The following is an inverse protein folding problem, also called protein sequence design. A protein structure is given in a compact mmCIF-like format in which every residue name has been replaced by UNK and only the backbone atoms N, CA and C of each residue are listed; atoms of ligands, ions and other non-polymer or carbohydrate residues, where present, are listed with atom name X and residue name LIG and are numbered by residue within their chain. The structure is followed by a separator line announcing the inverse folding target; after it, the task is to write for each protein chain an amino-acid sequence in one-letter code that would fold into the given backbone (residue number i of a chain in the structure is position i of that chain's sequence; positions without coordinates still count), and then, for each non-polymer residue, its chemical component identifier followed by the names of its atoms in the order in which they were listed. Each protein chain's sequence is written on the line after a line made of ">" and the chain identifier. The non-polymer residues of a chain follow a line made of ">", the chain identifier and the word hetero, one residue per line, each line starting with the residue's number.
data_IF_782436729788
#
_entry.id   IF_782436729788
#
_cell.length_a   1.000
_cell.length_b   1.000
_cell.length_c   1.000
_cell.angle_alpha   90.00
_cell.angle_beta   90.00
_cell.angle_gamma   90.00
#
_symmetry.space_group_name_H-M   'P 1'
#
loop_
_entity.id
_entity.type
_entity.pdbx_description
1 polymer ?
#
# COMPACT_ATOMS: atom_id res chain seq x y z
N UNK A 1 21.11 13.94 30.52
CA UNK A 1 20.03 15.28 29.35
C UNK A 1 20.43 15.38 28.12
N UNK A 2 21.78 15.54 27.76
CA UNK A 2 22.28 15.08 26.49
C UNK A 2 21.95 14.24 25.37
N UNK A 3 22.04 12.93 25.86
CA UNK A 3 21.38 11.27 25.52
C UNK A 3 20.39 11.52 25.72
N UNK A 4 19.19 12.09 26.21
CA UNK A 4 17.79 12.30 26.10
C UNK A 4 17.33 13.10 24.84
N UNK A 5 18.32 14.35 24.59
CA UNK A 5 18.43 15.79 23.85
C UNK A 5 18.27 14.75 22.86
N UNK A 6 19.49 14.40 22.22
CA UNK A 6 19.93 13.58 20.40
C UNK A 6 18.89 12.84 20.42
N UNK A 7 18.36 11.37 21.65
CA UNK A 7 17.57 10.60 21.20
C UNK A 7 16.00 11.49 21.12
N UNK A 8 16.03 12.42 21.74
CA UNK A 8 14.38 13.01 21.46
C UNK A 8 14.21 13.83 20.52
N UNK A 9 15.46 14.46 19.56
CA UNK A 9 15.80 15.09 18.35
C UNK A 9 15.77 13.91 16.98
N UNK A 10 15.91 12.69 17.46
CA UNK A 10 16.13 11.98 16.57
C UNK A 10 14.69 11.03 16.02
N UNK A 11 13.99 10.83 17.32
CA UNK A 11 12.63 10.55 17.63
C UNK A 11 11.71 11.30 16.54
N UNK A 12 12.14 13.00 16.46
CA UNK A 12 11.37 13.86 16.17
C UNK A 12 11.77 13.65 14.30
N UNK A 13 12.26 13.31 13.86
CA UNK A 13 13.18 13.23 12.15
C UNK A 13 12.11 13.11 11.28
N UNK A 14 11.13 12.03 11.70
CA UNK A 14 9.63 12.04 11.17
C UNK A 14 8.92 13.16 11.04
N UNK A 15 8.85 13.91 11.96
CA UNK A 15 8.01 15.20 11.45
C UNK A 15 8.34 16.25 10.63
N UNK A 16 9.37 16.43 10.17
CA UNK A 16 9.81 17.09 9.04
C UNK A 16 8.93 16.33 8.16
N UNK A 17 9.38 15.33 7.44
CA UNK A 17 8.56 14.48 6.18
C UNK A 17 6.73 14.41 6.24
N UNK A 18 6.39 13.87 7.74
CA UNK A 18 5.39 14.09 7.88
C UNK A 18 4.17 15.27 7.71
N UNK A 19 5.13 16.50 7.90
CA UNK A 19 4.40 17.67 8.07
C UNK A 19 4.37 18.42 6.79
N UNK A 20 4.94 17.77 5.96
CA UNK A 20 5.18 18.26 4.30
C UNK A 20 4.03 17.52 3.84
N UNK A 21 4.26 16.26 3.81
CA UNK A 21 2.97 15.66 3.43
C UNK A 21 1.53 15.69 3.67
N UNK A 22 1.36 15.59 5.07
CA UNK A 22 0.35 15.81 5.39
C UNK A 22 -0.14 17.68 5.28
N UNK A 23 0.66 18.54 5.35
CA UNK A 23 1.16 19.98 4.96
C UNK A 23 0.44 20.25 3.79
N UNK A 24 0.73 19.12 2.58
CA UNK A 24 0.25 19.61 1.14
C UNK A 24 -1.36 19.10 1.37
N UNK A 25 -1.71 18.20 1.84
CA UNK A 25 -3.12 17.84 1.69
C UNK A 25 -4.19 18.98 1.36
N UNK A 26 -4.41 20.20 2.43
CA UNK A 26 -4.98 21.15 1.92
C UNK A 26 -5.14 21.10 0.00
N UNK A 27 -3.72 21.81 -0.33
CA UNK A 27 -3.64 21.97 -1.87
C UNK A 27 -4.05 20.96 -2.70
N UNK A 28 -3.69 19.90 -2.52
CA UNK A 28 -4.25 18.96 -3.27
C UNK A 28 -5.75 18.38 -3.45
N UNK A 29 -6.52 18.48 -2.39
CA UNK A 29 -7.79 18.35 -2.23
C UNK A 29 -8.39 19.58 -3.04
N UNK A 30 -8.14 21.01 -2.50
CA UNK A 30 -8.45 21.68 -3.25
C UNK A 30 -8.38 21.66 -4.98
N UNK A 31 -6.88 21.15 -5.22
CA UNK A 31 -6.98 20.61 -7.09
C UNK A 31 -7.90 19.68 -7.30
N UNK A 32 -8.00 18.78 -6.36
CA UNK A 32 -8.81 17.93 -7.07
C UNK A 32 -10.26 17.90 -6.87
N UNK A 33 -10.87 18.82 -6.49
CA UNK A 33 -12.20 19.71 -5.83
C UNK A 33 -12.68 20.19 -7.30
N UNK A 34 -11.80 21.21 -7.46
CA UNK A 34 -12.01 22.51 -8.64
C UNK A 34 -11.67 21.02 -9.94
N UNK A 35 -10.79 20.52 -9.84
CA UNK A 35 -11.16 19.16 -11.24
C UNK A 35 -12.52 18.72 -11.34
N UNK A 36 -12.94 18.30 -9.93
CA UNK A 36 -14.06 17.59 -9.92
C UNK A 36 -15.09 18.13 -10.13
N UNK A 37 -15.52 19.48 -9.82
CA UNK A 37 -16.27 20.94 -10.19
C UNK A 37 -16.10 20.97 -12.04
N UNK A 38 -14.86 21.24 -12.56
CA UNK A 38 -14.74 21.80 -13.79
C UNK A 38 -15.09 20.03 -14.72
N UNK A 39 -14.90 19.03 -14.45
CA UNK A 39 -15.17 17.52 -15.02
C UNK A 39 -16.43 17.87 -15.05
N UNK A 40 -17.34 17.87 -14.56
CA UNK A 40 -18.75 17.52 -14.49
C UNK A 40 -19.41 17.78 -15.89
N UNK A 41 -18.94 18.90 -16.80
CA UNK A 41 -19.75 19.29 -18.28
C UNK A 41 -18.66 18.78 -19.37
N UNK A 42 -17.51 17.68 -18.72
CA UNK A 42 -16.52 17.32 -19.32
C UNK A 42 -16.89 15.60 -19.72
N UNK A 43 -16.25 14.59 -20.53
CA UNK A 43 -15.99 13.32 -20.89
C UNK A 43 -15.63 12.81 -19.58
N UNK A 44 -16.48 11.76 -18.77
CA UNK A 44 -15.95 10.89 -17.43
C UNK A 44 -14.77 10.74 -17.58
N UNK A 45 -14.04 10.02 -18.88
CA UNK A 45 -13.05 9.59 -18.92
C UNK A 45 -11.65 10.63 -18.64
N UNK A 46 -11.87 12.07 -19.09
CA UNK A 46 -11.32 12.90 -18.98
C UNK A 46 -10.87 13.31 -17.09
N UNK A 47 -12.27 13.09 -16.65
CA UNK A 47 -12.21 13.45 -14.94
C UNK A 47 -11.12 12.16 -14.06
N UNK A 48 -11.11 10.91 -15.15
CA UNK A 48 -10.71 9.68 -14.07
C UNK A 48 -9.01 9.44 -14.86
N UNK A 49 -8.54 9.98 -15.96
CA UNK A 49 -7.53 10.68 -16.55
C UNK A 49 -6.43 11.45 -15.59
N UNK A 50 -6.94 12.94 -15.55
CA UNK A 50 -6.42 13.59 -14.47
C UNK A 50 -6.66 13.27 -13.35
N UNK A 51 -7.52 12.90 -12.55
CA UNK A 51 -7.53 11.78 -11.00
C UNK A 51 -6.28 11.14 -11.04
N UNK A 52 -6.38 10.13 -11.77
CA UNK A 52 -5.23 9.53 -11.62
C UNK A 52 -3.77 9.99 -12.07
N UNK A 53 -3.60 11.26 -12.38
CA UNK A 53 -2.61 12.16 -12.65
C UNK A 53 -2.12 12.96 -11.43
N UNK A 54 -3.62 13.65 -10.57
CA UNK A 54 -3.53 14.10 -9.45
C UNK A 54 -3.07 12.91 -8.55
N UNK A 55 -3.25 11.74 -8.12
CA UNK A 55 -3.08 11.00 -7.45
C UNK A 55 -1.59 10.26 -7.40
N UNK A 56 -0.58 10.20 -8.42
CA UNK A 56 0.34 9.94 -9.12
C UNK A 56 1.11 10.90 -8.41
N UNK A 57 0.92 12.74 -8.68
CA UNK A 57 2.14 13.43 -8.00
C UNK A 57 1.69 13.07 -6.41
N UNK A 58 0.76 12.96 -6.45
CA UNK A 58 0.87 13.21 -4.34
C UNK A 58 1.82 11.76 -3.97
N UNK A 59 1.07 10.57 -4.17
CA UNK A 59 2.32 9.57 -4.19
C UNK A 59 3.21 9.86 -4.45
N UNK A 60 4.27 10.38 -5.53
CA UNK A 60 5.09 10.79 -6.04
C UNK A 60 5.93 11.86 -5.24
N UNK A 61 5.29 12.43 -4.24
CA UNK A 61 5.41 13.50 -2.78
C UNK A 61 6.23 12.29 -2.20
N UNK A 62 4.48 11.42 -1.59
CA UNK A 62 5.28 10.68 -0.31
C UNK A 62 6.43 9.75 -0.81
N UNK A 63 6.18 9.19 -1.91
CA UNK A 63 7.37 8.49 -2.26
C UNK A 63 8.78 9.13 -2.14
N UNK A 64 9.11 10.34 -2.94
CA UNK A 64 9.70 10.97 -2.13
C UNK A 64 10.49 10.84 -0.58
N UNK A 65 9.44 11.02 0.06
CA UNK A 65 9.95 10.85 1.60
C UNK A 65 10.71 9.55 1.73
N UNK A 66 9.82 8.34 1.52
CA UNK A 66 9.86 7.35 1.85
C UNK A 66 11.12 6.46 0.77
N UNK A 67 11.39 6.91 0.17
CA UNK A 67 12.43 6.45 -0.78
C UNK A 67 13.71 7.47 -0.61
N UNK A 68 13.49 8.25 -1.25
CA UNK A 68 14.84 9.29 -1.51
C UNK A 68 15.08 9.94 -0.65
N UNK A 69 14.21 10.58 0.37
CA UNK A 69 14.92 11.23 1.68
C UNK A 69 15.48 10.18 2.60
N UNK A 70 14.49 8.70 3.34
CA UNK A 70 15.08 7.47 3.85
C UNK A 70 16.24 7.18 3.38
N UNK A 71 16.54 7.43 1.91
CA UNK A 71 18.06 6.81 1.52
C UNK A 71 17.57 4.71 1.58
N UNK A 72 16.19 4.57 2.12
CA UNK A 72 16.30 3.09 1.93
C UNK A 72 16.48 2.61 0.52
N UNK A 73 17.68 1.31 0.73
CA UNK A 73 17.62 0.32 -0.32
C UNK A 73 16.36 -0.86 -0.80
N UNK A 74 15.98 -0.54 -1.89
CA UNK A 74 15.44 -1.77 -2.28
C UNK A 74 15.86 -2.51 -3.35
N UNK A 75 16.18 -3.81 -2.86
CA UNK A 75 16.50 -5.25 -3.49
C UNK A 75 15.20 -5.74 -3.98
N UNK A 76 14.82 -6.36 -5.66
CA UNK A 76 14.36 -6.85 -5.82
C UNK A 76 15.08 -8.11 -6.42
N UNK A 77 14.16 -9.32 -6.11
CA UNK A 77 14.39 -10.78 -6.47
C UNK A 77 13.26 -10.90 -7.56
N UNK A 78 13.72 -11.72 -8.56
CA UNK A 78 12.67 -11.68 -9.54
C UNK A 78 12.49 -10.36 -10.81
N UNK A 79 12.08 -10.83 -11.83
CA UNK A 79 11.99 -9.58 -12.66
C UNK A 79 10.52 -9.23 -13.10
N UNK A 80 11.04 -7.52 -12.77
CA UNK A 80 9.62 -6.43 -12.82
C UNK A 80 8.99 -6.45 -14.07
N UNK A 81 8.10 -6.55 -14.68
CA UNK A 81 7.70 -6.27 -16.19
C UNK A 81 7.65 -4.76 -16.96
N UNK A 82 8.76 -4.46 -17.38
CA UNK A 82 8.49 -3.20 -17.88
C UNK A 82 7.50 -2.37 -18.54
N UNK A 83 6.20 -3.54 -19.09
CA UNK A 83 5.18 -3.06 -19.43
C UNK A 83 4.26 -2.20 -18.57
N UNK A 84 3.51 -1.46 -18.58
CA UNK A 84 2.51 -1.09 -17.29
C UNK A 84 1.45 -2.67 -17.87
N UNK A 85 1.00 -3.27 -16.67
CA UNK A 85 -0.27 -4.30 -17.23
C UNK A 85 -1.41 -3.92 -15.92
N UNK A 86 -2.94 -4.49 -16.18
CA UNK A 86 -3.76 -4.47 -15.26
C UNK A 86 -3.41 -5.46 -14.00
N UNK A 87 -3.02 -5.39 -12.78
CA UNK A 87 -2.91 -5.91 -11.99
C UNK A 87 -3.68 -6.14 -10.50
N UNK A 88 -3.80 -7.86 -10.17
CA UNK A 88 -4.33 -7.51 -8.62
C UNK A 88 -2.86 -7.94 -7.86
N UNK A 89 -1.87 -6.93 -7.09
CA UNK A 89 -1.10 -7.11 -6.24
C UNK A 89 -1.47 -8.39 -4.86
N UNK A 90 -1.02 -8.89 -5.14
CA UNK A 90 -0.93 -10.20 -3.57
C UNK A 90 0.73 -10.06 -2.67
N UNK A 91 0.37 -9.74 -1.47
CA UNK A 91 1.44 -9.78 -0.13
C UNK A 91 0.95 -9.90 0.58
N UNK A 92 2.28 -10.87 1.44
CA UNK A 92 2.53 -10.13 2.77
C UNK A 92 1.99 -9.12 3.78
N UNK A 93 1.66 -9.02 4.55
CA UNK A 93 1.14 -7.73 5.34
C UNK A 93 2.00 -7.96 6.78
N UNK A 94 2.74 -6.69 7.12
CA UNK A 94 3.64 -6.65 8.51
C UNK A 94 4.01 -5.43 9.25
N UNK A 95 3.53 -4.45 8.62
CA UNK A 95 3.39 -3.14 9.11
C UNK A 95 2.55 -2.04 8.18
N UNK A 96 3.03 -0.75 9.32
CA UNK A 96 1.65 0.93 8.45
C UNK A 96 2.40 0.89 6.77
N UNK A 97 3.83 0.14 6.61
CA UNK A 97 4.56 0.99 5.24
C UNK A 97 4.28 -0.42 4.21
N UNK A 98 3.47 -1.55 4.11
CA UNK A 98 3.71 -2.26 3.33
C UNK A 98 3.12 -1.49 2.01
N UNK A 99 2.07 -0.86 1.88
CA UNK A 99 1.16 -0.26 1.17
C UNK A 99 2.24 0.65 0.36
N UNK A 100 3.09 1.68 0.81
CA UNK A 100 4.04 2.08 0.40
C UNK A 100 5.32 0.98 -0.69
N UNK A 101 5.14 -0.08 -0.50
CA UNK A 101 6.31 -0.59 -0.71
C UNK A 101 4.94 -1.19 -2.01
N UNK A 102 4.47 -1.68 -1.81
CA UNK A 102 3.40 -1.73 -3.25
C UNK A 102 3.38 -0.60 -4.42
N UNK A 103 3.56 0.69 -3.69
CA UNK A 103 3.39 2.22 -5.04
C UNK A 103 4.59 2.36 -4.98
N UNK A 104 5.75 1.86 -4.41
CA UNK A 104 7.69 2.00 -4.79
C UNK A 104 7.47 0.86 -5.99
N UNK A 105 6.75 0.29 -5.97
CA UNK A 105 6.57 -1.11 -7.28
C UNK A 105 5.45 -0.58 -8.53
N UNK A 106 4.58 0.30 -8.11
CA UNK A 106 3.72 0.38 -9.07
C UNK A 106 4.29 2.03 -9.68
N UNK A 107 5.59 2.62 -9.28
CA UNK A 107 6.01 3.76 -10.14
C UNK A 107 7.17 3.47 -10.70
N UNK A 108 7.69 2.09 -10.41
CA UNK A 108 9.14 1.61 -11.43
C UNK A 108 7.97 1.28 -12.66
N UNK A 109 6.93 0.57 -12.75
CA UNK A 109 6.01 0.47 -14.05
C UNK A 109 4.82 1.54 -14.54
N UNK A 110 5.10 2.81 -14.04
CA UNK A 110 4.05 3.89 -14.40
C UNK A 110 3.26 3.66 -14.31
N UNK A 111 2.53 2.82 -12.84
CA UNK A 111 1.31 2.46 -12.86
C UNK A 111 1.13 3.05 -11.36
N UNK A 112 1.60 3.97 -10.73
CA UNK A 112 0.86 4.91 -9.17
C UNK A 112 -0.21 4.92 -9.94
N UNK A 113 -0.41 5.99 -10.76
CA UNK A 113 -1.59 6.64 -10.56
C UNK A 113 -3.13 5.88 -10.77
N UNK A 114 -2.83 4.25 -10.82
CA UNK A 114 -3.97 3.70 -11.35
C UNK A 114 -4.12 2.68 -9.72
N UNK A 115 -3.34 2.88 -8.99
CA UNK A 115 -3.35 2.14 -7.52
C UNK A 115 -4.51 2.25 -7.40
N UNK A 116 -4.83 0.99 -6.67
CA UNK A 116 -6.21 1.14 -5.76
C UNK A 116 -6.04 -0.35 -5.09
N UNK A 117 -6.97 0.43 -3.74
CA UNK A 117 -6.77 -0.48 -2.73
C UNK A 117 -8.00 -1.39 -1.50
N UNK A 118 -7.57 -2.46 -1.49
CA UNK A 118 -9.00 -3.10 -0.07
C UNK A 118 -8.19 -2.39 0.83
N UNK A 119 -9.52 -1.48 1.50
CA UNK A 119 -8.55 -0.91 3.07
C UNK A 119 -9.89 -1.35 3.84
N UNK A 120 -8.80 -1.11 5.20
CA UNK A 120 -9.84 -1.49 6.12
C UNK A 120 -11.42 -0.55 6.13
N UNK A 121 -11.91 -0.73 6.85
CA UNK A 121 -13.29 0.20 7.09
C UNK A 121 -12.97 1.68 7.81
N UNK A 122 -12.23 1.57 8.73
CA UNK A 122 -11.99 2.13 9.75
C UNK A 122 -11.26 3.68 8.82
N UNK A 123 -10.28 3.56 7.49
CA UNK A 123 -9.85 4.38 7.00
C UNK A 123 -10.70 5.38 6.54
N UNK A 124 -11.75 5.00 5.99
CA UNK A 124 -12.97 5.79 5.78
C UNK A 124 -12.76 7.30 6.23
N UNK A 125 -12.61 7.25 7.36
CA UNK A 125 -13.02 8.56 8.30
C UNK A 125 -11.39 9.23 9.15
N UNK A 126 -10.68 8.68 7.77
CA UNK A 126 -9.41 9.50 7.76
C UNK A 126 -9.47 11.22 7.36
N UNK A 127 -9.14 11.50 8.09
CA UNK A 127 -9.51 13.67 7.46
C UNK A 127 -8.94 13.91 6.18
N UNK A 128 -9.69 14.22 5.60
CA UNK A 128 -9.55 14.83 4.00
C UNK A 128 -9.45 13.62 3.11
N UNK A 129 -8.85 12.47 3.22
CA UNK A 129 -8.55 10.84 2.84
C UNK A 129 -9.25 10.09 2.41
N UNK A 130 -10.35 10.08 3.62
CA UNK A 130 -11.17 8.71 3.60
C UNK A 130 -12.21 8.81 2.44
N UNK A 131 -12.76 9.93 2.16
CA UNK A 131 -13.53 10.18 0.99
C UNK A 131 -12.95 10.18 -0.16
N UNK A 132 -11.89 10.66 -0.54
CA UNK A 132 -10.54 10.94 -1.35
C UNK A 132 -10.51 9.31 -2.07
N UNK A 133 -10.07 8.74 -1.13
CA UNK A 133 -9.95 7.32 -1.25
C UNK A 133 -10.66 6.33 -2.06
N UNK A 134 -11.90 6.27 -1.51
CA UNK A 134 -13.58 5.78 -1.93
C UNK A 134 -13.94 6.68 -3.53
N UNK A 135 -13.04 7.20 -3.92
CA UNK A 135 -13.85 8.54 -4.79
C UNK A 135 -12.62 7.82 -6.03
N UNK A 136 -11.66 7.94 -5.28
CA UNK A 136 -10.52 7.04 -6.56
C UNK A 136 -10.69 5.27 -6.61
N UNK A 137 -11.71 5.26 -6.47
CA UNK A 137 -11.72 3.39 -6.25
C UNK A 137 -11.17 2.53 -5.41
N UNK A 138 -10.98 3.00 -3.99
CA UNK A 138 -10.96 2.32 -2.94
C UNK A 138 -11.76 1.80 -2.34
N UNK A 139 -11.61 0.53 -1.88
CA UNK A 139 -12.69 -0.84 -1.80
C UNK A 139 -12.51 -1.34 -0.19
N UNK A 140 -13.48 -0.34 0.86
CA UNK A 140 -13.55 -1.01 2.00
C UNK A 140 -14.34 -2.31 3.04
N UNK A 141 -13.25 -2.67 3.88
CA UNK A 141 -13.83 -3.79 3.92
C UNK A 141 -13.78 -3.96 5.76
N UNK A 142 -14.72 -4.51 5.84
CA UNK A 142 -14.04 -4.91 7.58
C UNK A 142 -13.70 -6.00 7.53
N UNK A 143 -12.96 -6.32 8.80
CA UNK A 143 -12.74 -7.31 9.54
C UNK A 143 -13.74 -8.57 9.95
N UNK A 144 -14.43 -8.13 10.57
CA UNK A 144 -15.55 -8.84 11.58
C UNK A 144 -16.94 -8.98 11.52
N UNK A 145 -17.70 -8.22 10.42
CA UNK A 145 -19.04 -7.94 9.46
C UNK A 145 -18.59 -9.23 8.40
N UNK A 146 -19.62 -9.71 7.27
CA UNK A 146 -20.04 -10.47 6.46
C UNK A 146 -19.17 -9.49 5.56
N UNK A 147 -18.60 -9.96 4.14
CA UNK A 147 -17.37 -9.27 3.49
C UNK A 147 -19.01 -8.98 2.50
N UNK A 148 -18.76 -7.82 1.75
CA UNK A 148 -20.27 -7.73 0.85
C UNK A 148 -19.34 -7.46 -0.49
N UNK A 149 -19.42 -9.23 -1.05
CA UNK A 149 -18.70 -9.18 -2.30
C UNK A 149 -20.30 -8.59 -3.31
N UNK A 150 -21.14 -8.41 -3.28
CA UNK A 150 -22.14 -7.42 -4.22
C UNK A 150 -21.26 -5.77 -4.26
N UNK A 151 -20.94 -5.07 -3.00
CA UNK A 151 -20.55 -4.09 -3.06
C UNK A 151 -18.83 -3.82 -3.98
N UNK A 152 -18.28 -4.81 -3.75
CA UNK A 152 -16.67 -4.91 -4.36
C UNK A 152 -17.47 -5.48 -5.84
N UNK A 153 -18.12 -6.33 -6.27
CA UNK A 153 -18.44 -6.15 -7.40
C UNK A 153 -18.49 -5.37 -8.47
N UNK A 154 -19.59 -4.61 -7.63
CA UNK A 154 -20.54 -3.20 -8.45
C UNK A 154 -18.90 -2.33 -8.69
N UNK A 155 -18.18 -1.99 -7.55
CA UNK A 155 -16.72 -0.92 -7.72
C UNK A 155 -16.34 -1.31 -8.88
N UNK A 156 -15.50 -2.80 -8.65
CA UNK A 156 -15.03 -3.06 -9.82
C UNK A 156 -15.29 -3.13 -11.38
N UNK A 157 -16.21 -3.97 -11.32
CA UNK A 157 -16.95 -4.38 -12.73
C UNK A 157 -17.38 -2.56 -12.95
N UNK A 158 -17.34 -1.40 -12.31
CA UNK A 158 -17.77 0.21 -12.67
C UNK A 158 -16.29 0.38 -13.54
N UNK A 159 -15.24 -0.18 -12.33
CA UNK A 159 -13.44 0.29 -13.19
C UNK A 159 -13.38 -0.18 -14.51
N UNK A 160 -13.77 -1.70 -14.70
CA UNK A 160 -13.52 -2.60 -16.42
C UNK A 160 -14.44 -2.21 -17.26
N UNK A 161 -15.60 -1.96 -17.03
CA UNK A 161 -16.60 -1.30 -17.73
C UNK A 161 -15.95 0.27 -18.60
N UNK A 162 -15.29 0.71 -17.84
CA UNK A 162 -14.72 1.98 -17.97
C UNK A 162 -13.29 1.66 -18.75
N UNK A 163 -13.00 0.35 -19.37
CA UNK A 163 -11.75 0.52 -19.32
C UNK A 163 -10.38 0.98 -18.55
N UNK A 164 -10.96 1.59 -17.07
CA UNK A 164 -9.85 2.48 -16.07
C UNK A 164 -8.53 0.88 -15.75
N UNK A 165 -7.33 1.39 -16.21
CA UNK A 165 -6.33 0.65 -15.67
C UNK A 165 -6.01 0.26 -14.21
N UNK A 166 -5.44 -0.80 -14.07
CA UNK A 166 -5.70 -1.33 -12.86
C UNK A 166 -4.95 -1.87 -11.93
N UNK A 167 -3.95 -1.43 -10.72
CA UNK A 167 -3.19 -2.18 -9.82
C UNK A 167 -3.85 -2.18 -8.34
N UNK A 168 -4.67 -3.20 -8.10
CA UNK A 168 -5.33 -3.48 -6.87
C UNK A 168 -4.45 -3.99 -6.19
N UNK A 169 -4.32 -3.36 -5.21
CA UNK A 169 -3.37 -3.69 -3.69
C UNK A 169 -4.60 -4.61 -2.60
N UNK A 170 -4.29 -5.45 -2.63
CA UNK A 170 -4.68 -6.65 -1.60
C UNK A 170 -3.66 -7.64 -0.43
N UNK A 171 -3.85 -7.14 0.63
CA UNK A 171 -2.83 -7.85 2.11
C UNK A 171 -4.02 -9.00 2.36
N UNK A 172 -3.91 -10.41 1.82
CA UNK A 172 -5.10 -11.39 1.96
C UNK A 172 -4.99 -12.10 3.61
N UNK A 173 -3.70 -11.66 4.35
CA UNK A 173 -3.98 -11.78 5.87
C UNK A 173 -5.50 -10.85 6.28
N UNK A 174 -5.16 -10.29 5.66
CA UNK A 174 -6.36 -9.14 6.45
C UNK A 174 -6.18 -8.84 7.28
N UNK A 175 -4.69 -8.78 8.35
CA UNK A 175 -4.11 -8.04 9.29
C UNK A 175 -2.63 -8.21 9.09
N UNK A 176 -1.93 -7.09 10.01
CA UNK A 176 -0.32 -7.48 9.76
C UNK A 176 0.14 -8.30 10.65
N UNK A 177 0.90 -8.97 10.50
CA UNK A 177 1.43 -10.16 10.72
C UNK A 177 2.51 -9.09 11.79
N UNK A 178 2.59 -9.64 13.27
CA UNK A 178 3.41 -8.83 13.89
C UNK A 178 4.08 -9.75 15.09
N UNK A 179 4.96 -10.17 15.34
CA UNK A 179 6.22 -11.23 16.37
C UNK A 179 5.16 -10.76 17.38
N UNK A 180 5.25 -9.76 18.28
CA UNK A 180 4.65 -9.22 19.66
C UNK A 180 3.53 -9.85 19.88
N UNK A 181 2.47 -10.01 18.83
CA UNK A 181 1.30 -10.23 18.77
C UNK A 181 1.16 -11.44 19.09
N UNK A 182 1.51 -12.46 19.87
CA UNK A 182 1.92 -14.00 19.62
C UNK A 182 0.16 -14.29 19.87
N UNK A 183 -0.51 -13.92 20.14
CA UNK A 183 -2.16 -14.63 20.07
C UNK A 183 -2.53 -14.50 18.98
N UNK A 184 -2.39 -13.53 18.11
CA UNK A 184 -3.20 -13.68 16.62
C UNK A 184 -2.69 -14.43 15.60
N UNK A 185 -1.10 -14.60 15.79
CA UNK A 185 -0.30 -15.84 15.13
C UNK A 185 -0.89 -17.41 15.66
N UNK A 186 -1.30 -17.27 17.36
CA UNK A 186 -1.59 -18.68 17.75
C UNK A 186 -3.15 -19.01 17.06
N UNK A 187 -4.03 -18.30 17.21
CA UNK A 187 -5.38 -18.35 16.29
C UNK A 187 -5.48 -18.52 14.92
N UNK A 188 -4.12 -17.95 14.08
CA UNK A 188 -4.16 -18.11 12.81
C UNK A 188 -3.64 -19.78 12.80
N UNK A 189 -2.75 -19.83 13.40
CA UNK A 189 -2.30 -21.17 13.63
C UNK A 189 -3.07 -22.57 13.69
N UNK A 190 -4.13 -21.67 14.75
CA UNK A 190 -5.14 -22.92 14.91
C UNK A 190 -6.26 -22.97 14.38
N UNK A 191 -6.43 -21.93 13.84
CA UNK A 191 -7.44 -22.23 12.37
C UNK A 191 -6.86 -22.77 11.10
N UNK A 192 -6.17 -22.46 10.68
CA UNK A 192 -5.02 -23.68 9.53
C UNK A 192 -5.12 -24.92 9.90
N UNK A 193 -4.69 -25.45 11.55
CA UNK A 193 -4.28 -26.70 11.80
C UNK A 193 -6.15 -27.21 11.88
N UNK A 194 -7.23 -26.63 12.31
CA UNK A 194 -8.27 -27.08 12.19
C UNK A 194 -8.54 -27.41 11.14
N UNK A 195 -8.14 -26.43 9.49
CA UNK A 195 -8.70 -26.27 8.60
C UNK A 195 -8.09 -27.03 7.48
N UNK A 196 -7.06 -28.09 8.15
CA UNK A 196 -6.23 -28.73 7.72
C UNK A 196 -4.95 -28.34 6.35
N UNK A 197 -5.14 -27.09 6.64
CA UNK A 197 -4.12 -26.28 5.95
C UNK A 197 -2.94 -26.51 6.80
N UNK A 198 -1.34 -25.88 5.93
CA UNK A 198 -0.30 -25.62 6.29
C UNK A 198 -0.39 -24.70 7.10
N UNK A 199 0.25 -25.22 8.71
CA UNK A 199 0.84 -23.85 9.50
C UNK A 199 1.60 -23.41 9.32
N UNK A 200 1.54 -21.66 9.39
CA UNK A 200 2.56 -20.30 8.54
C UNK A 200 3.27 -20.38 10.03
N UNK A 201 4.49 -19.89 9.71
CA UNK A 201 5.74 -19.06 11.07
C UNK A 201 5.45 -17.87 10.74
N UNK A 202 5.77 -17.18 9.71
CA UNK A 202 6.16 -15.74 9.18
C UNK A 202 5.50 -14.79 8.54
N UNK A 203 4.22 -15.55 8.52
CA UNK A 203 2.94 -14.94 7.87
C UNK A 203 1.49 -15.40 8.72
N UNK A 204 0.36 -14.48 8.39
CA UNK A 204 -0.74 -15.44 8.85
C UNK A 204 -1.70 -15.54 7.54
N UNK A 205 -2.73 -16.90 8.05
CA UNK A 205 -3.14 -17.24 7.20
C UNK A 205 -4.02 -16.83 6.17
N UNK A 206 -4.19 -16.88 5.05
CA UNK A 206 -4.31 -15.86 3.99
C UNK A 206 -6.09 -16.09 3.74
N UNK A 207 -6.47 -14.47 4.02
CA UNK A 207 -8.60 -15.11 3.11
C UNK A 207 -8.45 -15.11 1.95
N UNK A 208 -9.21 -15.60 1.69
CA UNK A 208 -9.68 -15.93 0.25
C UNK A 208 -10.87 -14.69 -0.32
N UNK A 209 -11.39 -14.56 0.11
CA UNK A 209 -12.75 -14.03 -0.32
C UNK A 209 -12.40 -12.76 -1.11
N UNK A 210 -12.04 -11.67 -0.46
CA UNK A 210 -11.31 -10.22 -1.46
C UNK A 210 -10.73 -10.94 -2.68
N UNK A 211 -9.78 -11.45 -2.81
CA UNK A 211 -8.72 -11.81 -3.72
C UNK A 211 -9.83 -12.67 -4.50
N UNK A 212 -10.53 -13.39 -4.05
CA UNK A 212 -11.23 -13.96 -5.07
C UNK A 212 -11.79 -12.99 -6.11
N UNK A 213 -12.88 -12.81 -4.75
CA UNK A 213 -14.27 -11.48 -5.51
C UNK A 213 -13.27 -10.72 -6.73
N UNK A 214 -11.90 -10.24 -5.94
CA UNK A 214 -11.36 -9.33 -7.33
C UNK A 214 -11.13 -10.12 -8.62
N UNK A 215 -10.55 -11.05 -8.52
CA UNK A 215 -9.60 -11.69 -9.87
C UNK A 215 -11.05 -12.00 -10.45
N UNK A 216 -11.87 -12.82 -9.86
CA UNK A 216 -12.92 -13.36 -10.48
C UNK A 216 -13.95 -12.18 -11.39
N UNK A 217 -13.93 -11.08 -10.87
CA UNK A 217 -14.65 -9.80 -11.54
C UNK A 217 -14.05 -8.94 -12.69
N UNK A 218 -12.91 -8.91 -12.35
CA UNK A 218 -11.93 -8.62 -13.01
C UNK A 218 -11.00 -9.34 -14.59
N UNK A 219 -11.59 -10.51 -14.45
CA UNK A 219 -10.59 -11.76 -15.42
C UNK A 219 -10.88 -11.15 -16.56
N UNK A 220 -11.50 -10.94 -17.45
CA UNK A 220 -11.10 -10.50 -18.45
C UNK A 220 -10.59 -9.16 -18.43
N UNK A 221 -9.96 -8.37 -17.76
CA UNK A 221 -9.38 -7.04 -17.58
C UNK A 221 -8.16 -6.93 -17.23
N UNK A 222 -7.87 -7.85 -16.65
CA UNK A 222 -6.36 -8.64 -15.85
C UNK A 222 -5.64 -9.60 -16.66
N UNK A 223 -4.06 -9.07 -16.52
CA UNK A 223 -2.99 -9.59 -17.30
C UNK A 223 -2.14 -10.63 -16.53
N UNK A 224 -2.14 -10.26 -15.27
CA UNK A 224 -1.02 -10.77 -14.04
C UNK A 224 -1.80 -10.88 -12.38
N UNK A 225 -1.64 -11.53 -12.01
CA UNK A 225 -1.52 -11.07 -10.32
C UNK A 225 0.23 -11.18 -10.22
N UNK A 226 0.76 -10.10 -9.68
CA UNK A 226 2.21 -9.78 -8.74
C UNK A 226 1.73 -10.58 -7.58
N UNK A 227 2.39 -11.50 -7.30
CA UNK A 227 2.49 -11.80 -5.23
C UNK A 227 3.76 -11.82 -5.17
N UNK A 228 4.04 -10.78 -4.42
CA UNK A 228 4.92 -9.87 -3.66
C UNK A 228 5.34 -10.69 -2.21
N UNK A 229 6.39 -10.67 -1.75
CA UNK A 229 6.88 -11.17 -0.69
C UNK A 229 8.02 -9.87 -0.23
N UNK A 230 7.81 -9.10 0.67
CA UNK A 230 7.91 -8.26 1.64
C UNK A 230 8.82 -8.88 2.61
N UNK A 231 10.75 -8.07 2.91
CA UNK A 231 10.94 -8.53 4.32
C UNK A 231 11.22 -7.35 4.51
N UNK A 232 11.86 -6.82 5.84
CA UNK A 232 12.37 -5.86 6.03
C UNK A 232 14.07 -5.92 6.91
N UNK A 233 14.80 -5.74 6.41
CA UNK A 233 15.81 -5.87 6.75
C UNK A 233 16.42 -5.28 8.28
N UNK A 234 17.03 -6.08 9.23
CA UNK A 234 17.55 -5.30 10.39
C UNK A 234 15.88 -5.43 11.50
N UNK A 235 15.68 -6.20 11.31
CA UNK A 235 14.50 -6.86 12.37
C UNK A 235 14.71 -8.34 12.84
N UNK A 236 16.17 -8.85 12.81
CA UNK A 236 16.28 -9.27 13.74
C UNK A 236 17.22 -9.20 14.90
N UNK A 237 16.80 -9.58 16.02
CA UNK A 237 17.38 -9.23 17.56
C UNK A 237 18.97 -9.56 17.55
N UNK A 238 19.65 -9.34 18.63
CA UNK A 238 20.79 -10.19 19.12
C UNK A 238 20.77 -11.56 19.77
N UNK A 239 19.44 -11.95 19.56
CA UNK A 239 19.08 -13.41 19.96
C UNK A 239 19.03 -14.14 18.79
N UNK A 240 18.96 -13.55 17.36
CA UNK A 240 18.37 -13.91 16.08
C UNK A 240 16.92 -14.06 16.08
N UNK A 241 16.18 -13.82 17.52
CA UNK A 241 14.77 -13.53 16.93
C UNK A 241 14.16 -12.21 15.82
N UNK A 242 13.07 -12.47 15.33
CA UNK A 242 12.29 -11.54 14.67
C UNK A 242 11.69 -10.66 15.60
N UNK A 243 11.81 -9.58 14.94
CA UNK A 243 10.70 -8.04 15.86
C UNK A 243 10.16 -7.75 14.73
N UNK A 244 9.64 -6.78 15.27
CA UNK A 244 8.17 -5.69 14.15
C UNK A 244 9.09 -5.63 13.35
N UNK A 245 7.82 -5.50 12.36
CA UNK A 245 8.83 -5.11 10.81
C UNK A 245 8.31 -3.10 11.76
N UNK A 246 8.94 -2.43 10.57
CA UNK A 246 9.42 -0.68 11.18
C UNK A 246 8.04 0.01 10.61
N UNK A 247 7.19 1.01 11.65
CA UNK A 247 5.91 1.36 11.36
C UNK A 247 6.53 2.93 10.61
N UNK A 248 5.50 3.21 9.80
CA UNK A 248 5.85 5.04 9.21
C UNK A 248 6.69 5.84 9.82
N UNK A 249 6.69 5.91 11.20
CA UNK A 249 7.29 6.68 12.02
C UNK A 249 9.09 6.89 11.77
N UNK A 250 9.26 5.26 12.68
CA UNK A 250 10.30 4.59 12.39
C UNK A 250 11.26 4.01 11.13
N UNK A 251 10.14 3.93 9.99
CA UNK A 251 10.44 3.95 8.79
C UNK A 251 11.15 5.49 8.25
N UNK A 252 10.54 6.76 8.17
CA UNK A 252 11.00 8.15 8.18
C UNK A 252 11.90 8.47 9.11
N UNK A 253 12.32 7.69 10.33
CA UNK A 253 13.39 7.93 10.99
C UNK A 253 14.90 7.49 10.49
N UNK A 254 14.56 6.46 9.46
CA UNK A 254 15.57 5.76 8.59
C UNK A 254 16.41 4.73 9.52
N UNK A 255 15.18 4.03 10.50
CA UNK A 255 15.73 2.97 11.07
C UNK A 255 15.45 1.34 9.87
N UNK A 256 14.50 1.48 8.86
CA UNK A 256 14.94 0.71 7.92
C UNK A 256 16.05 0.70 6.87
N UNK A 257 17.21 0.15 6.53
CA UNK A 257 18.45 0.10 5.71
C UNK A 257 17.94 0.03 4.29
N UNK A 258 17.53 -1.42 4.58
CA UNK A 258 17.51 -2.22 2.89
C UNK A 258 16.08 -2.95 3.45
N UNK A 259 15.13 -3.02 2.28
CA UNK A 259 13.94 -4.07 2.33
C UNK A 259 14.27 -4.91 0.63
N UNK A 260 14.23 -5.86 1.51
CA UNK A 260 14.09 -6.95 0.13
C UNK A 260 12.28 -7.64 -0.59
N UNK A 261 12.40 -7.61 -1.62
CA UNK A 261 11.05 -8.03 -2.22
C UNK A 261 11.12 -9.32 -3.01
N UNK A 262 11.04 -10.21 -2.78
CA UNK A 262 10.49 -10.91 -3.80
C UNK A 262 9.51 -10.73 -4.93
N UNK A 263 9.72 -11.10 -5.80
CA UNK A 263 8.36 -10.52 -7.25
C UNK A 263 8.24 -11.62 -7.87
N UNK A 264 6.94 -12.13 -8.25
CA UNK A 264 6.48 -13.41 -9.12
C UNK A 264 5.00 -12.75 -9.78
N UNK A 265 5.27 -13.48 -11.08
CA UNK A 265 4.69 -12.76 -11.85
C UNK A 265 3.69 -14.13 -12.41
N UNK A 266 2.22 -14.22 -11.68
CA UNK A 266 1.58 -14.89 -12.02
C UNK A 266 0.69 -14.81 -13.18
N UNK A 267 0.68 -15.49 -14.15
CA UNK A 267 -0.24 -14.96 -15.38
C UNK A 267 -1.57 -15.50 -15.24
N UNK A 268 -2.60 -14.65 -15.29
CA UNK A 268 -4.12 -14.44 -15.12
C UNK A 268 -4.93 -15.79 -15.69
N UNK A 269 -4.04 -16.91 -16.66
CA UNK A 269 -4.67 -18.10 -17.35
C UNK A 269 -4.80 -19.16 -16.44
N UNK A 270 -3.29 -18.89 -15.45
CA UNK A 270 -2.76 -19.72 -14.39
C UNK A 270 -3.60 -19.64 -13.10
N UNK A 271 -4.40 -19.17 -12.81
CA UNK A 271 -4.94 -18.85 -12.03
C UNK A 271 -6.59 -19.49 -11.90
N UNK A 272 -6.63 -20.38 -10.91
CA UNK A 272 -8.50 -21.48 -10.80
C UNK A 272 -9.25 -19.88 -10.43
N UNK A 273 -10.43 -20.30 -11.48
CA UNK A 273 -11.20 -19.48 -11.07
C UNK A 273 -12.46 -20.23 -9.89
N UNK A 274 -12.47 -21.51 -10.44
CA UNK A 274 -13.37 -22.21 -9.04
C UNK A 274 -12.87 -22.19 -7.64
N UNK A 275 -14.05 -21.12 -6.88
CA UNK A 275 -13.56 -21.16 -5.26
C UNK A 275 -12.63 -21.91 -4.51
N UNK A 276 -12.92 -23.54 -5.21
CA UNK A 276 -11.94 -24.35 -3.96
C UNK A 276 -10.49 -24.90 -4.58
N UNK A 277 -10.10 -24.43 -5.80
CA UNK A 277 -8.93 -24.41 -6.16
C UNK A 277 -8.51 -23.03 -5.85
N UNK A 278 -8.84 -21.92 -5.94
CA UNK A 278 -8.33 -20.46 -6.12
C UNK A 278 -8.08 -21.17 -4.30
N UNK A 279 -8.98 -21.33 -3.24
CA UNK A 279 -8.96 -20.69 -2.26
C UNK A 279 -7.41 -22.10 -1.93
N UNK A 280 -7.03 -22.87 -2.33
CA UNK A 280 -5.46 -23.83 -2.39
C UNK A 280 -4.77 -23.39 -3.16
N UNK A 281 -4.84 -22.52 -4.10
CA UNK A 281 -3.80 -21.96 -4.78
C UNK A 281 -3.42 -20.29 -3.85
N UNK A 282 -4.17 -19.74 -3.46
CA UNK A 282 -3.69 -18.58 -2.37
C UNK A 282 -2.76 -19.34 -1.09
N UNK A 283 -3.22 -20.27 -0.65
CA UNK A 283 -2.80 -20.75 0.25
C UNK A 283 -1.15 -21.49 0.28
N UNK A 284 -1.20 -22.23 -1.05
CA UNK A 284 0.09 -22.50 -1.72
C UNK A 284 1.11 -21.38 -2.41
N UNK A 285 0.31 -20.07 -2.73
CA UNK A 285 1.11 -18.85 -2.47
C UNK A 285 1.86 -18.67 -0.91
N UNK A 286 1.27 -18.69 -0.17
CA UNK A 286 1.29 -18.14 1.28
C UNK A 286 2.44 -19.18 2.03
N UNK A 287 2.40 -20.27 1.61
CA UNK A 287 2.95 -21.63 2.28
C UNK A 287 4.86 -20.93 1.37
N UNK A 288 4.50 -20.60 0.11
CA UNK A 288 5.39 -20.30 -0.70
C UNK A 288 6.30 -19.26 -0.11
N UNK A 289 5.46 -17.87 0.57
CA UNK A 289 6.20 -17.01 1.14
C UNK A 289 6.87 -17.12 2.22
N UNK A 290 6.17 -18.01 3.12
CA UNK A 290 6.02 -18.08 4.78
C UNK A 290 7.67 -19.00 4.48
N UNK A 291 8.07 -20.14 3.72
CA UNK A 291 9.30 -20.41 3.14
C UNK A 291 10.26 -19.49 2.95
N UNK A 292 10.03 -18.22 2.06
CA UNK A 292 10.78 -17.37 1.80
C UNK A 292 11.25 -16.56 3.03
N UNK A 293 10.56 -16.55 3.84
CA UNK A 293 10.79 -15.77 4.86
C UNK A 293 11.33 -16.70 6.36
N UNK A 294 11.12 -17.64 6.15
CA UNK A 294 11.75 -18.56 7.06
C UNK A 294 13.52 -18.82 6.82
N UNK A 295 13.68 -18.94 4.97
CA UNK A 295 14.84 -18.86 4.41
C UNK A 295 15.90 -17.53 4.99
N UNK A 296 14.55 -16.32 4.84
CA UNK A 296 15.68 -15.16 5.20
C UNK A 296 15.70 -14.77 6.45
N UNK A 297 14.84 -15.09 7.60
CA UNK A 297 14.94 -14.97 9.14
C UNK A 297 15.68 -16.05 9.58
N UNK A 298 16.05 -17.36 9.04
CA UNK A 298 16.44 -18.24 9.94
C UNK A 298 17.62 -19.19 9.72
N UNK A 299 18.22 -18.89 7.99
CA UNK A 299 18.69 -19.50 7.15
C UNK A 299 20.49 -19.73 8.22
N UNK A 300 20.75 -21.15 8.12
CA UNK A 300 22.04 -21.10 9.30
C UNK A 300 23.17 -21.14 8.60
N UNK A 301 23.03 -20.34 7.45
CA UNK A 301 23.99 -20.17 6.39
C UNK A 301 24.11 -18.75 5.97
N UNK A 302 25.24 -18.37 6.45
CA UNK A 302 25.63 -17.07 6.76
C UNK A 302 25.52 -15.80 5.49
N UNK A 303 25.90 -16.62 4.11
CA UNK A 303 25.24 -15.77 3.04
C UNK A 303 24.28 -15.96 2.56
N UNK A 304 23.40 -16.75 3.06
CA UNK A 304 21.94 -16.77 2.51
C UNK A 304 21.21 -15.96 3.61
N UNK A 305 21.61 -15.76 5.06
CA UNK A 305 20.85 -14.67 6.19
C UNK A 305 20.96 -13.27 5.42
N UNK A 306 19.17 -13.12 5.53
CA UNK A 306 18.59 -11.72 4.89
C UNK A 306 18.41 -11.50 3.31
N UNK A 307 18.43 -12.53 2.90
CA UNK A 307 18.53 -12.60 1.46
C UNK A 307 17.25 -13.92 1.21
N UNK A 308 16.53 -13.61 0.01
CA UNK A 308 15.80 -14.54 -0.33
C UNK A 308 16.35 -15.12 -1.87
N UNK A 309 15.66 -16.05 -2.14
CA UNK A 309 16.42 -17.36 -2.92
C UNK A 309 16.74 -16.54 -4.46
N UNK A 310 18.08 -16.63 -5.26
CA UNK A 310 18.26 -15.65 -6.47
C UNK A 310 18.86 -14.57 -6.39
N UNK A 311 19.31 -13.74 -7.52
CA UNK A 311 20.17 -12.79 -7.34
C UNK A 311 18.93 -11.68 -7.11
N UNK A 312 19.19 -11.01 -6.26
CA UNK A 312 19.04 -9.65 -5.83
C UNK A 312 19.40 -8.53 -6.41
N UNK A 313 18.69 -7.49 -7.32
CA UNK A 313 18.82 -6.36 -8.12
C UNK A 313 18.71 -5.23 -6.93
N UNK A 314 19.78 -4.09 -6.75
CA UNK A 314 19.11 -2.86 -6.22
C UNK A 314 18.30 -2.35 -7.47
N UNK A 315 17.42 -1.51 -6.90
CA UNK A 315 16.14 -0.93 -7.75
C UNK A 315 16.23 0.46 -6.67
N UNK A 316 17.25 1.42 -7.48
CA UNK A 316 16.72 2.86 -6.64
C UNK A 316 15.85 3.62 -7.54
N UNK A 317 15.25 4.26 -6.54
CA UNK A 317 13.84 5.26 -7.89
C UNK A 317 14.81 6.70 -8.11
N UNK A 318 14.84 7.26 -9.31
CA UNK A 318 15.59 8.16 -9.80
C UNK A 318 14.45 9.33 -8.98
N UNK A 319 15.21 10.75 -9.13
CA UNK A 319 14.30 11.69 -8.52
C UNK A 319 13.66 12.41 -9.31
N UNK A 320 13.92 12.29 -10.38
CA UNK A 320 12.93 12.51 -11.52
C UNK A 320 11.74 12.04 -11.40
N UNK A 321 11.53 11.23 -10.85
CA UNK A 321 10.16 10.50 -10.69
C UNK A 321 9.38 10.68 -9.58
N UNK A 322 10.27 11.96 -8.80
CA UNK A 322 9.47 11.97 -7.34
C UNK A 322 9.34 13.24 -6.84
N UNK A 323 10.60 14.23 -7.31
CA UNK A 323 11.36 15.43 -6.98
C UNK A 323 9.90 16.19 -7.66
N UNK A 324 9.82 16.29 -8.63
CA UNK A 324 8.92 16.97 -9.51
C UNK A 324 7.17 17.19 -8.18
N UNK A 325 6.81 16.14 -8.12
CA UNK A 325 6.11 16.40 -7.04
C UNK A 325 6.06 17.11 -6.38
N UNK A 326 6.75 17.05 -5.28
CA UNK A 326 7.10 17.46 -4.21
C UNK A 326 7.37 19.21 -4.52
N UNK A 327 7.95 19.51 -5.68
CA UNK A 327 8.44 21.13 -5.91
C UNK A 327 6.23 21.52 -6.56
N UNK A 328 5.76 20.75 -6.93
CA UNK A 328 4.81 21.43 -7.53
C UNK A 328 3.71 21.23 -6.06
N UNK A 329 3.09 20.26 -5.46
CA UNK A 329 2.76 20.90 -4.02
C UNK A 329 3.01 21.19 -3.17
N UNK A 330 4.32 21.95 -2.80
CA UNK A 330 5.45 22.55 -2.03
C UNK A 330 4.82 24.25 -2.47
N UNK A 331 4.91 24.03 -4.10
CA UNK A 331 4.44 25.62 -4.58
C UNK A 331 2.96 25.84 -5.13
N UNK A 332 2.08 24.98 -4.91
CA UNK A 332 1.10 24.83 -4.22
C UNK A 332 0.52 25.45 -3.07
N UNK A 333 1.21 24.69 -1.74
CA UNK A 333 0.81 25.14 -0.67
C UNK A 333 1.81 26.23 -0.03
N UNK A 334 2.78 26.65 -0.28
CA UNK A 334 3.32 27.84 -0.05
C UNK A 334 2.15 28.67 0.00
N UNK A 335 2.06 29.64 -0.92
CA UNK A 335 1.16 30.57 -1.13
C UNK A 335 -0.43 31.05 -0.07
N UNK A 336 -0.64 29.37 -0.09
CA UNK A 336 -1.97 29.51 1.37
C UNK A 336 -1.00 29.04 2.75
N UNK A 337 0.26 29.33 2.90
CA UNK A 337 0.76 29.71 4.27
C UNK A 337 1.11 30.87 4.07
N UNK A 338 1.75 31.66 3.02
CA UNK A 338 2.11 33.09 3.38
C UNK A 338 1.48 33.77 3.34
N UNK A 339 -0.38 33.57 2.90
CA UNK A 339 -0.93 34.70 2.77
C UNK A 339 -2.05 34.68 4.10
N UNK A 340 -2.93 35.77 4.52
CA UNK A 340 -3.48 35.62 5.54
C UNK A 340 -5.19 35.14 4.87
N UNK A 341 -5.43 35.08 3.43
CA UNK A 341 -6.61 34.48 3.45
C UNK A 341 -6.29 33.10 3.04
N UNK A 342 -5.28 33.03 2.31
CA UNK A 342 -4.48 31.25 2.05
C UNK A 342 -5.13 30.65 3.61
N UNK A 343 -4.40 31.25 4.49
CA UNK A 343 -3.85 30.28 5.77
C UNK A 343 -5.85 30.01 6.47
N UNK A 344 -6.53 30.96 5.75
CA UNK A 344 -7.77 30.82 6.13
C UNK A 344 -8.68 29.97 5.08
N UNK A 345 -8.32 29.87 4.17
CA UNK A 345 -8.63 28.72 3.12
C UNK A 345 -8.13 27.82 3.41
N UNK A 346 -6.84 27.33 4.25
CA UNK A 346 -6.30 26.05 4.55
C UNK A 346 -6.75 25.41 5.34
N UNK A 347 -7.10 26.02 6.85
CA UNK A 347 -7.53 25.58 7.62
C UNK A 347 -9.08 25.41 7.52
N UNK A 348 -9.66 26.46 7.16
CA UNK A 348 -10.94 25.42 6.47
C UNK A 348 -11.36 24.75 5.36
N UNK A 349 -9.95 24.19 4.73
CA UNK A 349 -10.42 23.17 3.95
C UNK A 349 -10.06 21.73 5.01
N UNK A 350 -9.37 22.13 5.93
CA UNK A 350 -8.62 20.92 6.99
C UNK A 350 -9.86 20.70 7.49
N UNK A 351 -11.06 21.59 8.06
CA UNK A 351 -11.99 21.39 8.60
C UNK A 351 -13.10 20.66 8.11
N UNK A 352 -13.84 21.94 7.37
CA UNK A 352 -14.96 21.61 5.93
C UNK A 352 -14.73 20.37 5.62
N UNK A 353 -13.53 20.43 4.60
CA UNK A 353 -13.51 19.33 3.93
C UNK A 353 -13.24 17.93 4.60
N UNK A 354 -12.79 17.79 5.88
CA UNK A 354 -13.50 16.34 7.19
C UNK A 354 -14.11 16.55 7.39
N UNK A 355 -15.14 17.40 7.69
CA UNK A 355 -16.72 17.03 7.73
C UNK A 355 -17.45 17.13 7.02
N UNK A 356 -17.40 17.20 5.45
CA UNK A 356 -17.90 17.06 4.43
C UNK A 356 -17.72 15.69 4.12
N UNK A 357 -16.59 14.93 3.75
CA UNK A 357 -15.68 13.48 4.06
C UNK A 357 -16.27 12.88 4.84
N UNK A 358 -16.54 13.22 6.32
CA UNK A 358 -17.57 12.44 7.29
C UNK A 358 -19.02 12.67 7.13
N UNK A 359 -19.84 13.60 6.53
CA UNK A 359 -20.99 13.68 5.84
C UNK A 359 -21.27 12.49 5.09
N UNK A 360 -20.12 12.71 3.86
CA UNK A 360 -20.35 11.80 2.65
C UNK A 360 -20.35 10.15 3.33
N UNK A 361 -19.48 9.91 3.82
CA UNK A 361 -19.05 8.46 4.61
C UNK A 361 -20.60 7.96 5.12
N UNK A 362 -21.30 8.70 5.91
CA UNK A 362 -22.34 8.28 6.63
C UNK A 362 -23.29 8.36 5.63
N UNK A 363 -24.04 9.41 4.54
CA UNK A 363 -24.81 9.24 3.55
C UNK A 363 -24.23 8.06 2.81
N UNK A 364 -23.29 7.39 1.93
CA UNK A 364 -22.83 6.81 1.38
C UNK A 364 -22.03 5.97 1.58
N UNK A 365 -22.14 4.94 2.57
CA UNK A 365 -21.83 3.89 3.09
C UNK A 365 -20.65 3.06 2.47
#
# INVERSE_FOLDING_TARGET
>A
MLLSLVVHTYSLRYWFPATIMLGTAPAYLLSWGAWRLLSTILPSSLYHKIDDRLYCIYQSMVLFFFENYTGVEIVIYGDIPKNKENVVYLSNHQCTADWIIADMLAIRQSALGHVRYVLKDGLKWLPLYGWYFSEHGGIYVKRSSKFNEKAMRKKLLAQTQRGAPMYLVIFPEGTRYNPDLKNVIADSQAFAAKEGLAVLKHTLTPRMKAAHVAIDTMKGHLDAVYDVTVAYEGTLDSSGQRRSAPAMPEFLCKECRRIHIHFDRVDIKEIPSEPAFFRRWLHDRFEIKDRLLTDFYESQDSDKLCKFPGEGKPSPLNLSKTLPSVVILGGLTLPMLLTENGRKLYVRTWVCGTLLGWLWVNAFP
#
